data_IF_880691458426
#
_entry.id   IF_880691458426
#
_cell.length_a   1.000
_cell.length_b   1.000
_cell.length_c   1.000
_cell.angle_alpha   90.00
_cell.angle_beta   90.00
_cell.angle_gamma   90.00
#
_symmetry.space_group_name_H-M   'P 1'
#
loop_
_entity.id
_entity.type
_entity.pdbx_description
1 polymer ?
#
# COMPACT_ATOMS: atom_id res chain seq x y z
N UNK A 1 -22.57 1.85 10.47
CA UNK A 1 -21.42 1.47 10.06
C UNK A 1 -20.41 2.42 10.47
N UNK A 2 -19.53 2.11 11.17
CA UNK A 2 -18.38 2.54 11.47
C UNK A 2 -17.13 2.43 9.91
N UNK A 3 -16.91 3.65 9.53
CA UNK A 3 -15.68 4.21 8.44
C UNK A 3 -14.21 4.15 8.97
N UNK A 4 -14.04 4.81 9.53
CA UNK A 4 -12.62 4.56 10.72
C UNK A 4 -12.61 5.41 12.10
N UNK A 5 -12.04 4.34 12.61
CA UNK A 5 -11.70 4.66 14.27
C UNK A 5 -10.35 5.81 14.58
N UNK A 6 -10.71 6.99 15.19
CA UNK A 6 -9.31 8.18 15.33
C UNK A 6 -8.94 7.88 16.75
N UNK A 7 -7.79 7.73 17.20
CA UNK A 7 -7.55 7.67 18.68
C UNK A 7 -6.73 6.70 19.37
N UNK A 8 -6.32 6.61 20.17
CA UNK A 8 -4.95 6.65 20.74
C UNK A 8 -4.85 4.99 20.57
N UNK A 9 -3.37 4.34 20.54
CA UNK A 9 -3.34 3.01 20.60
C UNK A 9 -3.52 1.97 22.21
N UNK A 10 -3.83 1.66 22.94
CA UNK A 10 -4.47 1.38 23.93
C UNK A 10 -3.45 -0.48 23.92
N UNK A 11 -3.70 -0.73 23.21
CA UNK A 11 -2.88 -2.39 23.30
C UNK A 11 -2.96 -3.20 22.02
N UNK A 12 -1.64 -3.75 22.17
CA UNK A 12 -2.02 -4.80 20.92
C UNK A 12 -1.62 -6.36 21.14
N UNK A 13 -2.58 -6.98 20.62
CA UNK A 13 -2.57 -8.67 20.63
C UNK A 13 -2.19 -8.69 19.34
N UNK A 14 -2.30 -10.47 19.67
CA UNK A 14 -1.63 -11.02 18.49
C UNK A 14 -2.53 -10.87 16.88
N UNK A 15 -3.71 -10.83 17.20
CA UNK A 15 -4.69 -10.78 15.82
C UNK A 15 -5.54 -9.19 15.88
N UNK A 16 -5.50 -8.32 16.91
CA UNK A 16 -6.49 -6.77 16.76
C UNK A 16 -5.55 -6.11 17.67
N UNK A 17 -5.86 -4.56 17.56
CA UNK A 17 -5.40 -3.50 18.20
C UNK A 17 -6.71 -3.35 18.91
N UNK A 18 -6.28 -2.62 20.06
CA UNK A 18 -7.18 -1.75 20.93
C UNK A 18 -7.41 -0.36 20.69
N UNK A 19 -7.99 0.60 20.11
CA UNK A 19 -7.41 2.03 20.14
C UNK A 19 -9.20 2.38 20.85
N UNK A 20 -8.50 3.75 21.84
CA UNK A 20 -9.62 4.15 22.96
C UNK A 20 -9.76 5.77 21.98
N UNK A 21 -11.16 5.81 22.23
CA UNK A 21 -11.56 7.09 21.09
C UNK A 21 -12.63 7.70 21.97
N UNK A 22 -12.44 8.76 22.78
CA UNK A 22 -13.78 9.34 23.71
C UNK A 22 -13.59 8.83 24.88
N UNK A 23 -12.88 7.74 25.76
CA UNK A 23 -13.19 7.20 26.25
C UNK A 23 -13.61 5.63 26.85
N UNK A 24 -13.50 5.40 25.11
CA UNK A 24 -14.41 3.67 24.65
C UNK A 24 -12.94 3.25 23.94
N UNK A 25 -12.69 2.40 24.34
CA UNK A 25 -11.84 1.20 23.51
C UNK A 25 -12.07 0.20 22.68
N UNK A 26 -12.19 0.46 21.66
CA UNK A 26 -12.72 -0.62 20.14
C UNK A 26 -11.34 -1.61 19.97
N UNK A 27 -11.96 -2.51 19.96
CA UNK A 27 -11.03 -3.75 19.74
C UNK A 27 -10.99 -3.68 18.08
N UNK A 28 -10.32 -3.65 17.12
CA UNK A 28 -9.90 -3.47 16.01
C UNK A 28 -9.24 -5.45 15.62
N UNK A 29 -9.74 -5.96 14.67
CA UNK A 29 -8.91 -7.19 14.05
C UNK A 29 -8.17 -6.83 12.60
N UNK A 30 -6.92 -7.10 13.28
CA UNK A 30 -6.30 -5.84 11.84
C UNK A 30 -4.91 -7.27 11.26
N UNK A 31 -5.09 -7.48 9.88
CA UNK A 31 -4.02 -8.41 9.07
C UNK A 31 -2.94 -8.22 9.70
N UNK A 32 -2.05 -7.14 9.98
CA UNK A 32 -1.15 -7.42 11.01
C UNK A 32 -1.01 -5.89 11.99
N UNK A 33 -1.83 -6.42 13.54
CA UNK A 33 -1.48 -5.85 14.58
C UNK A 33 -0.44 -5.06 15.21
N UNK A 34 0.63 -5.68 14.65
CA UNK A 34 2.00 -5.21 14.97
C UNK A 34 2.42 -3.96 14.30
N UNK A 35 1.85 -3.48 13.30
CA UNK A 35 2.34 -2.67 12.28
C UNK A 35 2.35 -0.96 13.46
N UNK A 36 1.38 -1.02 13.97
CA UNK A 36 0.85 -0.11 15.27
C UNK A 36 1.54 0.37 16.17
N UNK A 37 2.73 -0.88 16.34
CA UNK A 37 3.66 -1.23 18.08
C UNK A 37 4.64 0.34 17.62
N UNK A 38 4.53 1.21 18.92
CA UNK A 38 5.61 2.22 18.54
C UNK A 38 5.03 3.97 18.54
N UNK A 39 3.60 3.47 18.08
CA UNK A 39 2.75 4.50 17.79
C UNK A 39 2.23 4.85 19.12
N UNK A 40 2.95 6.76 19.29
CA UNK A 40 2.24 7.50 20.41
C UNK A 40 1.43 8.55 20.23
N UNK A 41 1.28 9.06 19.28
CA UNK A 41 -0.07 9.73 18.82
C UNK A 41 -1.18 8.87 18.24
N UNK A 42 -1.67 9.95 18.13
CA UNK A 42 -3.55 9.80 18.10
C UNK A 42 -3.27 9.10 16.26
N UNK A 43 -3.43 7.98 15.69
CA UNK A 43 -3.94 7.18 14.83
C UNK A 43 -5.08 7.09 14.43
N UNK A 44 -5.38 6.94 12.89
CA UNK A 44 -6.63 6.74 12.08
C UNK A 44 -6.46 5.42 11.59
N UNK A 45 -7.17 4.66 12.28
CA UNK A 45 -7.81 3.41 11.42
C UNK A 45 -9.09 3.06 10.90
N UNK A 46 -8.71 2.92 9.33
CA UNK A 46 -10.16 2.75 8.61
C UNK A 46 -10.72 1.03 8.88
N UNK A 47 -11.99 0.94 8.85
CA UNK A 47 -12.84 0.15 9.55
C UNK A 47 -13.60 -0.50 8.62
N UNK A 48 -13.65 -1.86 8.73
CA UNK A 48 -15.04 -2.63 7.92
C UNK A 48 -16.07 -3.29 9.01
N UNK A 49 -17.20 -2.76 8.83
CA UNK A 49 -17.83 -3.31 10.28
C UNK A 49 -18.63 -4.67 9.75
N UNK A 50 -18.37 -5.73 10.05
CA UNK A 50 -19.21 -6.73 10.14
C UNK A 50 -20.08 -7.29 11.35
N UNK A 51 -21.52 -7.04 10.49
CA UNK A 51 -22.40 -7.39 11.49
C UNK A 51 -23.48 -8.77 10.95
N UNK A 52 -23.31 -9.50 11.68
CA UNK A 52 -24.13 -10.99 12.01
C UNK A 52 -25.27 -10.93 12.91
N UNK A 53 -25.93 -12.06 12.81
CA UNK A 53 -27.03 -12.21 13.91
C UNK A 53 -26.49 -12.31 15.44
N UNK A 54 -25.07 -13.02 15.74
CA UNK A 54 -24.72 -13.49 16.74
C UNK A 54 -23.34 -12.64 17.10
N UNK A 55 -22.89 -11.97 16.40
CA UNK A 55 -21.57 -11.13 16.06
C UNK A 55 -21.41 -9.75 15.66
N UNK A 56 -21.09 -8.77 16.40
CA UNK A 56 -20.47 -7.37 15.94
C UNK A 56 -18.83 -7.11 15.37
N UNK A 57 -18.46 -7.54 14.40
CA UNK A 57 -16.67 -7.55 14.41
C UNK A 57 -16.69 -6.36 13.91
N UNK A 58 -15.18 -5.50 14.10
CA UNK A 58 -14.82 -4.53 13.68
C UNK A 58 -13.19 -5.01 12.70
N UNK A 59 -12.91 -4.95 11.56
CA UNK A 59 -11.71 -5.39 10.96
C UNK A 59 -11.22 -3.75 10.99
N UNK A 60 -9.75 -3.58 11.34
CA UNK A 60 -8.74 -2.55 11.38
C UNK A 60 -7.78 -2.51 9.61
N UNK A 61 -7.93 -1.31 9.24
CA UNK A 61 -6.84 -1.51 8.26
C UNK A 61 -6.03 0.39 8.46
N UNK A 62 -4.82 -0.55 8.01
CA UNK A 62 -3.86 0.88 8.09
C UNK A 62 -4.37 2.03 7.00
N UNK A 63 -4.69 1.49 5.89
CA UNK A 63 -5.09 2.35 4.82
C UNK A 63 -5.94 2.18 3.91
N UNK A 64 -6.89 2.71 3.01
CA UNK A 64 -8.03 2.59 2.37
C UNK A 64 -7.40 1.46 1.46
N UNK A 65 -6.59 1.21 0.57
CA UNK A 65 -6.09 0.85 -0.42
C UNK A 65 -6.65 -1.52 0.42
N UNK A 66 -6.12 -0.83 1.08
CA UNK A 66 -5.82 -2.74 2.45
C UNK A 66 -7.05 -2.57 2.84
N UNK A 67 -8.17 -1.95 3.04
CA UNK A 67 -9.93 -2.25 3.44
C UNK A 67 -10.23 -2.34 2.17
N UNK A 68 -10.45 -1.62 0.88
CA UNK A 68 -10.85 -2.03 -0.47
C UNK A 68 -10.36 -3.19 -0.74
N UNK A 69 -8.76 -4.21 -0.39
CA UNK A 69 -8.30 -4.96 -1.03
C UNK A 69 -9.38 -5.94 -0.06
N UNK A 70 -9.40 -6.27 1.24
CA UNK A 70 -10.20 -6.78 1.95
C UNK A 70 -11.69 -6.41 1.52
N UNK A 71 -12.23 -5.95 1.28
CA UNK A 71 -13.79 -6.08 0.90
C UNK A 71 -13.86 -6.95 -0.17
N UNK A 72 -13.28 -6.43 -1.41
CA UNK A 72 -13.09 -7.09 -2.23
C UNK A 72 -12.95 -8.88 -2.30
N UNK A 73 -12.13 -8.90 -1.94
CA UNK A 73 -11.61 -10.49 -1.59
C UNK A 73 -12.94 -11.00 -0.49
N UNK A 74 -13.56 -10.73 0.40
CA UNK A 74 -14.88 -10.68 0.97
C UNK A 74 -15.94 -10.95 -0.11
N UNK A 75 -16.13 -10.48 -1.12
CA UNK A 75 -17.19 -10.74 -2.18
C UNK A 75 -16.16 -11.89 -2.87
N UNK A 76 -15.32 -12.79 -2.85
CA UNK A 76 -14.86 -13.99 -3.54
C UNK A 76 -15.90 -14.87 -2.84
N UNK A 77 -16.59 -15.78 -3.67
CA UNK A 77 -17.34 -16.70 -3.25
C UNK A 77 -16.46 -17.79 -2.63
N UNK A 78 -16.74 -18.14 -1.44
CA UNK A 78 -15.78 -18.74 -0.31
C UNK A 78 -14.76 -18.53 0.32
N UNK A 79 -14.37 -17.38 -0.03
CA UNK A 79 -13.43 -16.63 0.93
C UNK A 79 -14.02 -15.70 2.19
N UNK A 80 -14.30 -16.32 3.95
CA UNK A 80 -14.58 -15.96 4.55
C UNK A 80 -13.55 -14.38 5.14
N UNK A 81 -13.97 -13.81 6.26
CA UNK A 81 -12.83 -12.94 7.09
C UNK A 81 -11.67 -13.13 7.07
N UNK A 82 -11.94 -14.15 7.62
CA UNK A 82 -10.25 -14.94 8.22
C UNK A 82 -9.09 -15.16 6.90
N UNK A 83 -9.67 -15.54 6.23
CA UNK A 83 -9.08 -15.46 4.61
C UNK A 83 -8.92 -14.86 4.20
N UNK A 84 -9.55 -13.32 4.20
CA UNK A 84 -9.05 -12.37 3.63
C UNK A 84 -7.71 -11.53 4.68
N UNK A 85 -8.10 -11.91 5.70
CA UNK A 85 -7.07 -11.26 6.39
C UNK A 85 -6.16 -11.79 6.56
N UNK A 86 -5.54 -13.21 6.42
CA UNK A 86 -4.85 -13.93 6.02
C UNK A 86 -3.89 -13.85 4.52
N UNK A 87 -4.23 -13.38 3.44
CA UNK A 87 -3.84 -12.74 2.49
C UNK A 87 -3.34 -11.39 2.68
N UNK A 88 -4.12 -10.27 3.28
CA UNK A 88 -3.82 -9.02 3.51
C UNK A 88 -2.45 -9.24 4.51
N UNK A 89 -2.19 -10.20 5.50
CA UNK A 89 -1.24 -10.22 6.31
C UNK A 89 0.07 -10.81 5.61
N UNK A 90 0.06 -11.68 4.41
CA UNK A 90 0.99 -12.22 3.59
C UNK A 90 1.43 -11.62 2.39
N UNK A 91 1.09 -10.46 1.77
CA UNK A 91 1.49 -9.78 0.68
C UNK A 91 0.40 -8.47 0.64
N UNK A 92 1.44 -7.71 0.07
CA UNK A 92 1.03 -6.15 -0.33
C UNK A 92 -0.06 -5.80 -1.11
N UNK A 93 -0.67 -4.59 -1.41
CA UNK A 93 -1.68 -4.64 -2.24
C UNK A 93 -1.60 -4.35 -4.01
N UNK A 94 -0.35 -4.20 -4.07
CA UNK A 94 0.72 -4.11 -5.14
C UNK A 94 0.52 -5.68 -5.56
N UNK A 95 1.28 -6.43 -4.96
CA UNK A 95 1.89 -7.76 -5.52
C UNK A 95 0.62 -8.82 -5.44
N UNK A 96 -0.91 -8.46 -4.75
CA UNK A 96 -1.52 -9.03 -5.29
C UNK A 96 -2.78 -8.75 -6.68
N UNK A 97 -2.17 -7.15 -6.52
CA UNK A 97 -2.97 -7.00 -7.93
C UNK A 97 -2.19 -8.14 -9.37
N UNK A 98 -1.03 -7.27 -8.91
CA UNK A 98 0.01 -7.85 -9.94
C UNK A 98 -0.76 -9.59 -10.26
N UNK A 99 -0.55 -10.52 -9.15
CA UNK A 99 -0.65 -11.96 -9.20
C UNK A 99 -1.88 -11.90 -9.67
N UNK A 100 -2.94 -11.12 -9.44
CA UNK A 100 -4.53 -11.48 -10.12
C UNK A 100 -4.43 -10.94 -11.71
N UNK A 101 -3.84 -10.18 -11.72
CA UNK A 101 -3.80 -9.60 -13.56
C UNK A 101 -3.06 -10.78 -14.08
N UNK A 102 -2.14 -11.08 -13.45
CA UNK A 102 -1.12 -12.33 -14.60
C UNK A 102 -1.40 -13.79 -13.98
N UNK A 103 -2.94 -13.57 -13.62
CA UNK A 103 -3.48 -15.05 -13.19
C UNK A 103 -2.04 -16.02 -12.62
N UNK A 104 -1.52 -15.50 -11.79
CA UNK A 104 -0.31 -16.37 -10.83
C UNK A 104 -1.36 -17.53 -10.20
N UNK A 105 -1.62 -18.22 -10.34
CA UNK A 105 -3.13 -19.24 -9.32
C UNK A 105 -1.96 -20.47 -8.25
N UNK A 106 -0.47 -20.11 -8.76
CA UNK A 106 0.48 -21.03 -7.59
C UNK A 106 0.79 -19.80 -6.63
N UNK A 107 0.96 -18.33 -6.97
CA UNK A 107 1.28 -17.70 -5.99
C UNK A 107 0.07 -17.81 -4.91
N UNK A 108 -1.62 -17.32 -5.39
CA UNK A 108 -2.31 -17.17 -4.65
C UNK A 108 -2.66 -18.38 -3.78
N UNK A 109 -2.27 -19.54 -4.00
CA UNK A 109 -2.48 -21.06 -3.70
C UNK A 109 -1.95 -20.97 -2.35
N UNK A 110 -0.48 -20.25 -2.25
CA UNK A 110 -0.05 -20.18 -1.10
C UNK A 110 -0.27 -19.67 0.24
N UNK A 111 -1.31 -18.75 -0.11
CA UNK A 111 -2.24 -18.44 0.88
C UNK A 111 -3.26 -19.08 2.18
N UNK A 112 -2.78 -18.94 3.25
CA UNK A 112 -3.91 -19.66 4.24
C UNK A 112 -5.24 -19.94 4.09
N UNK A 113 -5.15 -20.84 3.48
CA UNK A 113 -6.89 -20.71 3.36
C UNK A 113 -7.44 -20.95 2.16
N UNK A 114 -6.47 -20.38 1.14
CA UNK A 114 -6.68 -20.63 -0.47
C UNK A 114 -6.53 -21.87 -1.22
N UNK A 115 -7.33 -22.65 -1.50
CA UNK A 115 -7.00 -23.59 -2.40
C UNK A 115 -7.47 -23.53 -4.02
N UNK A 116 -6.98 -24.19 -5.06
CA UNK A 116 -7.05 -24.03 -6.44
C UNK A 116 -7.99 -23.58 -6.86
N UNK A 117 -9.46 -23.92 -6.62
CA UNK A 117 -10.73 -23.40 -7.08
C UNK A 117 -10.73 -22.30 -6.17
N UNK A 118 -10.61 -22.01 -5.10
CA UNK A 118 -10.60 -20.64 -4.48
C UNK A 118 -9.84 -19.38 -5.29
N UNK A 119 -8.61 -19.81 -5.78
CA UNK A 119 -7.35 -18.77 -6.46
C UNK A 119 -7.82 -18.60 -8.00
N UNK A 120 -8.68 -19.59 -8.54
CA UNK A 120 -9.12 -19.45 -9.51
C UNK A 120 -10.54 -18.40 -9.42
N UNK A 121 -11.56 -18.71 -8.78
CA UNK A 121 -12.41 -17.69 -8.35
C UNK A 121 -11.93 -16.13 -7.91
N UNK A 122 -10.71 -16.17 -7.52
CA UNK A 122 -10.27 -14.99 -6.92
C UNK A 122 -9.92 -14.38 -8.63
N UNK A 123 -8.62 -15.30 -9.13
CA UNK A 123 -8.90 -14.56 -10.60
C UNK A 123 -10.09 -13.93 -11.61
N UNK A 124 -11.12 -14.68 -11.66
CA UNK A 124 -12.27 -14.61 -12.14
C UNK A 124 -12.59 -13.28 -11.39
N UNK A 125 -13.07 -13.19 -10.40
CA UNK A 125 -13.99 -12.05 -9.68
C UNK A 125 -13.08 -10.91 -9.81
N UNK A 126 -11.35 -11.16 -9.50
CA UNK A 126 -11.33 -9.54 -9.13
C UNK A 126 -9.98 -9.19 -10.53
N UNK A 127 -9.94 -10.04 -11.66
CA UNK A 127 -8.91 -9.50 -12.73
C UNK A 127 -9.76 -8.28 -13.59
N UNK A 128 -9.13 -7.29 -13.63
CA UNK A 128 -9.34 -6.01 -14.08
C UNK A 128 -10.42 -4.93 -13.15
N UNK A 129 -10.45 -5.44 -11.88
CA UNK A 129 -11.40 -4.45 -10.95
C UNK A 129 -10.29 -4.27 -9.63
N UNK A 130 -8.94 -4.39 -10.02
CA UNK A 130 -8.12 -4.24 -9.03
C UNK A 130 -7.50 -2.39 -9.60
N UNK A 131 -8.18 -1.60 -9.98
CA UNK A 131 -7.99 -0.34 -10.15
C UNK A 131 -7.33 0.48 -8.83
N UNK A 132 -5.75 0.11 -8.51
CA UNK A 132 -5.48 0.99 -7.02
C UNK A 132 -5.13 2.48 -7.79
N UNK A 133 -5.65 3.27 -7.73
CA UNK A 133 -5.16 4.39 -7.62
C UNK A 133 -3.93 5.16 -6.51
N UNK A 134 -2.74 4.47 -7.05
CA UNK A 134 -1.47 4.53 -6.18
C UNK A 134 -1.66 6.23 -5.53
N UNK A 135 -2.40 6.36 -4.65
CA UNK A 135 -2.63 7.28 -3.69
C UNK A 135 -2.01 7.40 -2.38
N UNK A 136 -0.85 7.30 -2.77
CA UNK A 136 0.00 6.95 -1.18
C UNK A 136 0.21 8.19 -0.51
N UNK A 137 -0.59 8.48 0.49
CA UNK A 137 -0.44 9.32 1.82
C UNK A 137 0.81 8.48 2.40
N UNK A 138 1.73 8.65 2.11
CA UNK A 138 3.46 8.20 2.96
C UNK A 138 2.93 9.06 4.04
N UNK A 139 3.04 9.09 5.26
CA UNK A 139 3.44 9.17 6.73
C UNK A 139 4.11 8.13 6.80
N UNK A 140 5.61 7.88 6.40
CA UNK A 140 6.98 8.24 6.66
C UNK A 140 7.52 6.47 7.38
N UNK A 141 8.33 5.69 6.21
CA UNK A 141 9.54 5.19 6.90
C UNK A 141 10.95 5.57 5.54
N UNK A 142 11.68 5.82 5.84
CA UNK A 142 12.48 6.01 4.97
C UNK A 142 12.63 6.85 3.52
N UNK A 143 12.42 8.58 3.47
CA UNK A 143 12.43 9.28 2.53
C UNK A 143 13.58 8.79 1.18
N UNK A 144 14.72 8.33 1.93
CA UNK A 144 15.85 8.73 1.15
C UNK A 144 16.85 8.24 0.04
N UNK A 145 16.01 7.09 -0.04
CA UNK A 145 16.25 6.54 -1.61
C UNK A 145 14.97 6.24 -3.04
N UNK A 146 13.66 6.53 -2.18
CA UNK A 146 12.80 6.81 -2.85
C UNK A 146 12.33 7.99 -3.56
N UNK A 147 12.36 8.73 -2.72
CA UNK A 147 12.72 10.63 -3.05
C UNK A 147 13.50 10.90 -4.35
N UNK A 148 14.66 9.96 -3.91
CA UNK A 148 15.70 10.88 -5.31
C UNK A 148 15.71 10.11 -6.30
N UNK A 149 14.96 8.90 -6.80
CA UNK A 149 14.47 8.23 -7.99
C UNK A 149 13.11 9.49 -8.59
N UNK A 150 12.37 9.71 -7.79
CA UNK A 150 11.30 10.45 -8.42
C UNK A 150 12.06 11.99 -8.52
N UNK A 151 12.62 12.39 -7.48
CA UNK A 151 12.76 14.20 -8.09
C UNK A 151 14.07 13.72 -9.30
N UNK A 152 14.88 12.43 -9.62
CA UNK A 152 15.99 12.51 -10.44
C UNK A 152 14.75 12.75 -11.91
N UNK A 153 13.66 11.63 -12.06
CA UNK A 153 12.96 11.13 -12.87
C UNK A 153 11.83 12.78 -13.31
N UNK A 154 11.62 13.78 -12.39
CA UNK A 154 10.80 14.88 -12.60
C UNK A 154 11.91 16.29 -13.25
N UNK A 155 13.29 15.87 -12.92
CA UNK A 155 14.19 16.77 -13.42
C UNK A 155 14.42 16.43 -14.80
N UNK A 156 14.24 14.96 -15.01
CA UNK A 156 14.81 14.28 -16.60
C UNK A 156 13.90 14.77 -17.44
N UNK A 157 12.89 14.63 -17.01
CA UNK A 157 11.49 15.46 -17.62
C UNK A 157 11.45 16.76 -18.32
N UNK A 158 11.76 17.36 -16.97
CA UNK A 158 11.65 18.93 -17.12
C UNK A 158 12.63 19.43 -18.26
N UNK A 159 14.21 19.13 -18.18
CA UNK A 159 15.01 18.86 -19.30
C UNK A 159 14.99 18.63 -20.70
N UNK A 160 13.45 17.48 -21.02
CA UNK A 160 13.15 16.95 -22.18
C UNK A 160 12.26 18.50 -22.43
N UNK A 161 11.25 19.10 -21.63
CA UNK A 161 10.32 20.22 -21.87
C UNK A 161 11.27 21.10 -22.11
N UNK A 162 12.65 21.72 -21.65
CA UNK A 162 13.30 22.67 -22.16
C UNK A 162 14.35 22.15 -23.78
N UNK A 163 13.83 20.86 -24.66
CA UNK A 163 14.30 20.86 -25.38
C UNK A 163 15.25 20.05 -25.47
N UNK A 164 16.11 19.66 -24.68
CA UNK A 164 17.14 18.46 -24.73
C UNK A 164 16.27 17.17 -25.24
N UNK A 165 17.28 16.35 -26.26
CA UNK A 165 17.12 14.61 -27.27
C UNK A 165 17.22 13.93 -25.59
N UNK A 166 16.40 13.32 -25.85
CA UNK A 166 16.27 11.50 -25.42
C UNK A 166 17.87 11.19 -25.52
N UNK A 167 18.90 11.38 -26.05
CA UNK A 167 20.18 11.00 -26.34
C UNK A 167 20.66 11.84 -25.21
N UNK A 168 20.76 12.89 -25.47
CA UNK A 168 21.39 13.91 -24.51
C UNK A 168 21.78 13.44 -22.86
N UNK A 169 19.60 13.33 -22.69
CA UNK A 169 19.60 13.31 -21.37
C UNK A 169 19.96 11.80 -20.78
N UNK A 170 20.03 10.52 -21.81
CA UNK A 170 20.88 8.98 -21.21
C UNK A 170 22.11 9.55 -21.28
N UNK A 171 23.12 10.23 -21.97
CA UNK A 171 24.58 10.65 -21.22
C UNK A 171 24.92 10.75 -19.86
N UNK A 172 24.08 12.07 -19.42
CA UNK A 172 24.05 12.72 -17.97
C UNK A 172 23.31 11.75 -16.92
N UNK A 173 21.90 11.05 -17.24
CA UNK A 173 21.93 10.48 -16.33
C UNK A 173 22.51 9.30 -15.57
N UNK A 174 23.55 8.79 -15.57
CA UNK A 174 24.38 7.76 -15.15
C UNK A 174 25.49 8.69 -14.02
N UNK A 175 25.58 10.61 -14.08
CA UNK A 175 26.45 11.15 -13.28
C UNK A 175 25.33 11.62 -12.50
N UNK A 176 24.13 12.43 -13.36
CA UNK A 176 22.88 12.70 -12.02
C UNK A 176 22.57 11.63 -10.80
N UNK A 177 22.75 10.21 -11.33
CA UNK A 177 22.36 9.18 -10.58
C UNK A 177 23.41 9.29 -9.02
N UNK A 178 24.85 9.24 -9.15
CA UNK A 178 26.24 8.96 -8.43
C UNK A 178 25.69 10.64 -7.49
N UNK A 179 24.64 11.34 -7.87
CA UNK A 179 24.86 12.61 -6.93
C UNK A 179 23.77 12.49 -5.32
N UNK A 180 24.00 11.80 -4.45
CA UNK A 180 23.05 11.43 -3.49
C UNK A 180 22.62 12.96 -2.74
N UNK A 181 21.62 12.94 -2.75
CA UNK A 181 20.58 14.38 -2.00
C UNK A 181 20.62 15.78 -2.61
N UNK A 182 19.81 15.68 -4.10
CA UNK A 182 19.56 16.93 -4.16
C UNK A 182 17.90 16.89 -4.27
N UNK A 183 17.29 18.28 -4.34
CA UNK A 183 15.89 18.15 -4.53
C UNK A 183 15.47 18.33 -6.59
N UNK A 184 14.48 17.99 -7.29
CA UNK A 184 14.65 18.21 -8.37
C UNK A 184 14.86 19.57 -8.88
N UNK A 185 15.29 20.53 -8.58
CA UNK A 185 15.68 21.99 -8.71
C UNK A 185 17.86 21.83 -8.63
N UNK A 186 17.60 20.72 -8.04
CA UNK A 186 18.71 20.61 -7.76
C UNK A 186 20.05 20.02 -9.34
N UNK A 187 18.95 18.74 -9.26
CA UNK A 187 18.93 17.74 -10.64
C UNK A 187 19.02 18.61 -11.62
N UNK A 188 18.08 19.88 -11.83
CA UNK A 188 17.76 20.41 -13.09
C UNK A 188 18.74 21.27 -13.41
N UNK A 189 19.82 22.06 -12.41
CA UNK A 189 20.38 22.93 -12.39
C UNK A 189 22.10 22.24 -12.72
N UNK A 190 21.98 20.81 -12.06
CA UNK A 190 23.25 20.23 -12.66
C UNK A 190 23.49 19.28 -13.80
N UNK A 191 22.33 18.83 -14.49
CA UNK A 191 22.18 18.33 -15.77
C UNK A 191 22.16 19.50 -16.43
N UNK A 192 21.52 20.65 -16.87
CA UNK A 192 21.79 22.21 -17.41
C UNK A 192 23.41 22.12 -17.70
N UNK A 193 23.65 22.17 -16.63
CA UNK A 193 25.75 22.30 -16.31
C UNK A 193 26.66 21.36 -17.47
N UNK A 194 25.64 20.25 -17.35
CA UNK A 194 26.57 19.17 -17.67
C UNK A 194 26.17 19.27 -19.13
N UNK A 195 24.87 19.96 -19.74
CA UNK A 195 24.67 19.75 -20.79
C UNK A 195 25.31 21.07 -21.80
N UNK A 196 25.77 22.17 -20.92
CA UNK A 196 26.31 23.54 -21.64
C UNK A 196 27.86 23.21 -21.72
N UNK A 197 28.48 21.80 -21.45
CA UNK A 197 29.98 21.53 -21.78
C UNK A 197 30.08 21.07 -22.70
#
# INVERSE_FOLDING_TARGET
>A
MFAYIRGKIEDITENAVIIEANGVGYELICPNPFQFHGVTDTVKIFTYHHVREDAQLLYGFKTVEEKELFTKILGVSGVGPKGALAVLASTTVEDFAIAIEHEDEKFLTTFPGVGKKTARQMILDLKGKLTFDIRTDVTDKNPSTISNSKALEEALEALKALGYSDSEIRQIKPELKKLEVLETDGYIRKGLALLMK
#
